data_IF_237153328783
#
_entry.id   IF_237153328783
#
_cell.length_a   1.000
_cell.length_b   1.000
_cell.length_c   1.000
_cell.angle_alpha   90.00
_cell.angle_beta   90.00
_cell.angle_gamma   90.00
#
_symmetry.space_group_name_H-M   'P 1'
#
loop_
_entity.id
_entity.type
_entity.pdbx_description
1 polymer ?
#
# COMPACT_ATOMS: atom_id res chain seq x y z
N UNK A 1 -43.18 24.20 -54.34
CA UNK A 1 -43.07 24.87 -53.78
C UNK A 1 -44.39 25.37 -53.26
N UNK A 2 -44.29 25.49 -51.37
CA UNK A 2 -45.18 26.08 -50.63
C UNK A 2 -46.85 25.11 -50.50
N UNK A 3 -47.05 25.16 -49.29
CA UNK A 3 -47.53 25.55 -47.95
C UNK A 3 -47.96 24.91 -46.92
N UNK A 4 -47.44 24.54 -45.95
CA UNK A 4 -47.80 24.94 -44.29
C UNK A 4 -48.91 24.93 -43.53
N UNK A 5 -48.51 23.29 -42.55
CA UNK A 5 -48.86 23.67 -41.31
C UNK A 5 -50.27 22.78 -40.72
N UNK A 6 -49.69 21.72 -39.86
CA UNK A 6 -50.95 21.37 -38.56
C UNK A 6 -50.27 20.84 -37.41
N UNK A 7 -49.83 22.40 -36.65
CA UNK A 7 -49.81 22.40 -35.11
C UNK A 7 -50.71 21.66 -34.58
N UNK A 8 -50.31 20.17 -34.03
CA UNK A 8 -50.96 19.35 -33.15
C UNK A 8 -50.48 19.37 -31.57
N UNK A 9 -52.01 19.95 -30.78
CA UNK A 9 -52.14 20.32 -29.61
C UNK A 9 -51.32 19.31 -28.37
N UNK A 10 -50.72 19.93 -27.48
CA UNK A 10 -49.84 19.29 -26.06
C UNK A 10 -51.06 18.66 -25.23
N UNK A 11 -50.91 17.22 -25.15
CA UNK A 11 -51.76 16.54 -24.25
C UNK A 11 -51.24 15.44 -23.65
N UNK A 12 -50.76 15.88 -22.18
CA UNK A 12 -49.93 14.47 -21.30
C UNK A 12 -50.44 13.13 -21.39
N UNK A 13 -48.83 12.67 -21.50
CA UNK A 13 -49.18 11.01 -21.00
C UNK A 13 -47.74 11.01 -20.23
N UNK A 14 -48.27 10.46 -19.10
CA UNK A 14 -47.64 9.87 -18.21
C UNK A 14 -46.15 9.49 -17.38
N UNK A 15 -45.65 9.97 -16.62
CA UNK A 15 -44.90 9.11 -15.76
C UNK A 15 -44.20 7.92 -16.15
N UNK A 16 -42.91 7.32 -16.66
CA UNK A 16 -41.84 6.45 -16.41
C UNK A 16 -40.42 7.18 -15.92
N UNK A 17 -40.44 7.10 -14.44
CA UNK A 17 -39.22 7.15 -14.14
C UNK A 17 -38.20 6.22 -14.35
N UNK A 18 -37.40 6.11 -15.44
CA UNK A 18 -36.41 5.35 -15.36
C UNK A 18 -35.03 5.97 -14.53
N UNK A 19 -35.17 5.78 -13.67
CA UNK A 19 -34.28 5.26 -12.32
C UNK A 19 -32.79 4.32 -12.74
N UNK A 20 -31.80 4.89 -13.97
CA UNK A 20 -30.90 3.87 -14.27
C UNK A 20 -30.29 3.65 -12.97
N UNK A 21 -30.41 2.77 -12.41
CA UNK A 21 -29.42 1.89 -11.15
C UNK A 21 -28.12 1.23 -11.73
N UNK A 22 -27.43 2.57 -12.08
CA UNK A 22 -25.65 2.12 -12.19
C UNK A 22 -25.10 1.47 -11.43
N UNK A 23 -25.21 -0.38 -12.36
CA UNK A 23 -24.59 -1.39 -10.63
C UNK A 23 -23.42 -0.95 -11.14
N UNK A 24 -22.49 0.03 -10.36
CA UNK A 24 -20.86 -0.11 -10.52
C UNK A 24 -20.56 -1.23 -9.91
N UNK A 25 -20.45 -2.64 -10.81
CA UNK A 25 -19.57 -3.80 -10.02
C UNK A 25 -18.44 -3.29 -10.18
N UNK A 26 -17.83 -2.72 -8.65
CA UNK A 26 -16.39 -2.67 -8.27
C UNK A 26 -15.42 -3.84 -9.11
N UNK A 27 -14.39 -3.73 -9.78
CA UNK A 27 -13.68 -4.60 -9.96
C UNK A 27 -13.04 -5.02 -8.33
N UNK A 28 -13.24 -5.93 -7.43
CA UNK A 28 -12.22 -6.17 -6.69
C UNK A 28 -11.15 -6.46 -7.40
N UNK A 29 -10.52 -5.69 -7.81
CA UNK A 29 -8.64 -6.36 -7.73
C UNK A 29 -7.82 -7.01 -7.27
N UNK A 30 -8.42 -7.83 -6.38
CA UNK A 30 -8.12 -8.76 -5.79
C UNK A 30 -7.68 -10.19 -6.77
N UNK A 31 -6.07 -10.31 -6.68
CA UNK A 31 -5.06 -10.63 -7.18
C UNK A 31 -4.95 -12.06 -6.67
N UNK A 32 -4.88 -13.45 -7.05
CA UNK A 32 -5.35 -14.44 -6.51
C UNK A 32 -4.17 -14.77 -5.60
N UNK A 33 -4.06 -15.60 -4.51
CA UNK A 33 -3.10 -16.33 -3.49
C UNK A 33 -1.98 -16.63 -3.97
N UNK A 34 -0.75 -16.31 -3.61
CA UNK A 34 0.18 -17.12 -4.54
C UNK A 34 1.54 -16.19 -4.43
N UNK A 35 2.53 -16.65 -4.97
CA UNK A 35 3.99 -16.00 -4.55
C UNK A 35 4.21 -14.53 -5.40
N UNK A 36 4.81 -13.61 -4.42
CA UNK A 36 5.07 -12.28 -5.11
C UNK A 36 5.75 -11.17 -4.25
N UNK A 37 5.65 -10.03 -4.72
CA UNK A 37 5.96 -8.81 -3.49
C UNK A 37 5.72 -8.41 -3.01
N UNK A 38 5.91 -7.48 -1.75
CA UNK A 38 5.42 -6.70 -1.16
C UNK A 38 6.20 -5.63 -0.87
N UNK A 39 5.35 -4.42 -0.94
CA UNK A 39 6.15 -3.03 -0.42
C UNK A 39 6.17 -2.73 0.98
N UNK A 40 7.14 -3.29 1.51
CA UNK A 40 6.77 -2.73 3.10
C UNK A 40 7.40 -1.33 3.52
N UNK A 41 6.60 -0.11 4.03
CA UNK A 41 7.23 0.85 4.25
C UNK A 41 7.26 1.58 5.69
N UNK A 42 7.77 1.92 6.41
CA UNK A 42 7.77 2.42 7.78
C UNK A 42 6.78 3.18 7.72
N UNK A 43 5.89 3.91 8.65
CA UNK A 43 5.04 4.59 8.92
C UNK A 43 5.44 5.33 10.06
N UNK A 44 5.93 6.64 10.34
CA UNK A 44 6.39 7.01 11.23
C UNK A 44 5.36 8.31 11.79
N UNK A 45 5.10 8.54 13.02
CA UNK A 45 4.64 9.91 13.84
C UNK A 45 5.06 10.57 13.60
N UNK A 46 6.42 11.18 13.54
CA UNK A 46 7.52 11.48 13.14
C UNK A 46 7.67 12.57 12.09
N UNK A 47 7.38 11.92 11.07
CA UNK A 47 7.52 12.63 9.69
C UNK A 47 8.42 11.23 8.97
N UNK A 48 9.93 12.00 8.28
CA UNK A 48 10.92 11.56 7.42
C UNK A 48 11.87 11.15 8.97
N UNK A 49 12.56 9.55 8.45
CA UNK A 49 13.26 9.15 9.43
C UNK A 49 14.65 8.50 9.05
N UNK A 50 15.82 8.67 9.85
CA UNK A 50 17.09 8.74 9.44
C UNK A 50 17.44 7.01 8.92
N UNK A 51 16.76 6.42 9.69
CA UNK A 51 17.01 4.41 10.22
C UNK A 51 16.05 4.08 10.41
N UNK A 52 16.23 2.85 10.49
CA UNK A 52 15.32 1.72 11.29
C UNK A 52 15.91 0.32 11.08
N UNK A 53 15.53 -0.20 12.07
CA UNK A 53 16.27 -2.01 12.64
C UNK A 53 14.51 -2.14 12.83
N UNK A 54 14.00 -3.49 11.73
CA UNK A 54 12.98 -3.69 11.55
C UNK A 54 13.29 -5.56 11.73
N UNK A 55 11.63 -6.22 11.89
CA UNK A 55 11.96 -7.61 11.97
C UNK A 55 10.71 -8.15 11.33
N UNK A 56 10.90 -9.10 10.08
CA UNK A 56 10.00 -9.96 9.57
C UNK A 56 10.24 -11.22 10.37
N UNK A 57 8.62 -11.92 10.90
CA UNK A 57 8.42 -13.10 10.62
C UNK A 57 7.35 -13.73 10.37
N UNK A 58 7.41 -15.11 10.00
CA UNK A 58 6.75 -15.66 9.24
C UNK A 58 7.32 -16.52 8.12
N UNK A 59 6.12 -17.67 7.77
CA UNK A 59 7.43 -18.76 7.16
C UNK A 59 6.79 -18.22 5.09
N UNK A 60 7.97 -18.44 4.71
CA UNK A 60 8.03 -18.27 3.24
C UNK A 60 8.51 -16.83 2.93
N UNK A 61 9.20 -16.11 3.71
CA UNK A 61 9.84 -15.06 3.68
C UNK A 61 10.98 -15.06 2.41
N UNK A 62 11.03 -14.56 1.50
CA UNK A 62 11.59 -14.70 0.50
C UNK A 62 13.31 -13.20 0.84
N UNK A 63 13.60 -13.29 -0.53
CA UNK A 63 14.63 -11.70 -0.70
C UNK A 63 14.37 -10.68 -0.02
N UNK A 64 15.10 -9.66 0.11
CA UNK A 64 14.39 -7.97 0.71
C UNK A 64 15.38 -7.42 0.21
N UNK A 65 14.72 -6.51 -0.83
CA UNK A 65 15.62 -5.26 -1.72
C UNK A 65 15.13 -3.74 -1.20
N UNK A 66 16.15 -2.53 -1.53
CA UNK A 66 15.67 -1.54 -1.01
C UNK A 66 14.69 -1.31 -2.19
N UNK A 67 14.17 0.07 -1.48
CA UNK A 67 12.97 0.61 -2.26
C UNK A 67 13.97 2.22 -2.64
N UNK A 68 13.92 2.57 -3.81
CA UNK A 68 14.51 4.03 -4.19
C UNK A 68 16.08 3.82 -3.52
N UNK A 69 16.69 5.13 -3.19
CA UNK A 69 17.67 5.43 -2.21
C UNK A 69 18.15 4.93 -0.96
N UNK A 70 17.17 4.05 -0.20
CA UNK A 70 17.25 3.74 0.59
C UNK A 70 18.60 2.54 0.58
N UNK A 71 19.11 2.48 1.73
CA UNK A 71 20.53 1.60 1.79
C UNK A 71 19.79 0.53 2.73
N UNK A 72 20.07 -0.93 2.27
CA UNK A 72 19.36 -1.68 2.90
C UNK A 72 20.32 -2.89 3.52
N UNK A 73 20.20 -3.64 5.08
CA UNK A 73 21.13 -4.80 4.76
C UNK A 73 20.21 -6.00 5.64
N UNK A 74 20.26 -7.18 5.35
CA UNK A 74 19.72 -8.17 6.74
C UNK A 74 20.19 -9.15 6.65
N UNK A 75 19.88 -10.23 7.11
CA UNK A 75 20.30 -11.19 7.87
C UNK A 75 18.97 -12.10 8.37
N UNK A 76 18.51 -12.86 7.68
CA UNK A 76 17.94 -14.03 7.76
C UNK A 76 18.38 -15.04 8.11
N UNK A 77 16.62 -15.87 9.09
CA UNK A 77 17.34 -17.13 9.77
C UNK A 77 15.70 -17.70 9.98
N UNK A 78 15.81 -18.67 9.20
CA UNK A 78 14.56 -19.57 8.86
C UNK A 78 13.41 -18.44 8.28
N UNK A 79 12.28 -18.52 9.32
CA UNK A 79 11.17 -17.70 9.22
C UNK A 79 11.40 -16.41 9.96
N UNK A 80 12.88 -15.92 10.12
CA UNK A 80 12.65 -14.46 10.34
C UNK A 80 13.94 -13.72 9.59
N UNK A 81 13.45 -12.50 9.62
CA UNK A 81 14.47 -11.81 8.53
C UNK A 81 14.32 -10.07 9.11
N UNK A 82 15.84 -9.95 9.73
CA UNK A 82 16.33 -8.47 10.63
C UNK A 82 17.04 -7.47 9.37
N UNK A 83 16.43 -6.29 9.36
CA UNK A 83 16.53 -5.65 8.31
C UNK A 83 17.18 -4.07 8.83
N UNK A 84 18.01 -3.50 8.73
CA UNK A 84 18.31 -2.24 9.35
C UNK A 84 18.05 -1.77 7.57
N UNK A 85 17.51 -0.43 7.49
CA UNK A 85 17.23 0.76 6.30
C UNK A 85 17.65 1.75 6.83
N UNK A 86 18.58 2.42 5.68
CA UNK A 86 19.15 3.97 6.07
C UNK A 86 18.59 4.60 4.89
N UNK A 87 17.75 5.63 5.15
CA UNK A 87 17.65 6.70 4.50
C UNK A 87 19.22 7.59 3.65
N UNK A 88 19.15 7.72 2.41
CA UNK A 88 20.15 8.22 1.95
C UNK A 88 20.16 9.86 1.16
N UNK A 89 18.91 10.20 1.28
CA UNK A 89 17.79 11.21 0.72
C UNK A 89 16.61 11.92 0.73
N UNK A 90 16.65 12.18 2.46
CA UNK A 90 15.73 12.16 3.43
C UNK A 90 13.82 11.67 2.55
N UNK A 91 13.99 10.56 2.02
CA UNK A 91 13.03 10.09 1.65
C UNK A 91 11.87 9.25 2.66
N UNK A 92 11.14 8.48 1.99
CA UNK A 92 10.56 7.29 3.09
C UNK A 92 11.59 6.17 3.47
N UNK A 93 11.14 5.20 4.09
CA UNK A 93 11.75 3.92 4.58
C UNK A 93 10.81 2.95 3.89
N UNK A 94 11.99 2.06 2.99
CA UNK A 94 10.96 1.36 2.69
C UNK A 94 11.53 0.61 1.61
N UNK A 95 11.01 -0.85 1.72
CA UNK A 95 11.69 -2.35 0.90
C UNK A 95 10.95 -3.22 0.69
N UNK A 96 11.06 -3.70 -0.42
CA UNK A 96 10.26 -4.67 -1.02
C UNK A 96 10.68 -5.85 -0.76
N UNK A 97 10.03 -7.18 0.10
CA UNK A 97 9.73 -8.54 0.31
C UNK A 97 9.24 -9.57 -0.53
N UNK A 98 10.18 -10.52 -0.45
CA UNK A 98 9.37 -11.50 -1.44
C UNK A 98 8.71 -12.45 -0.84
N UNK A 99 7.61 -12.99 -1.09
CA UNK A 99 6.44 -13.88 0.22
C UNK A 99 6.18 -14.47 -0.93
N UNK A 100 5.95 -16.07 -0.33
CA UNK A 100 4.87 -17.29 -0.56
C UNK A 100 3.76 -16.63 -0.89
N UNK A 101 3.25 -16.32 -0.25
CA UNK A 101 1.57 -15.64 -0.86
C UNK A 101 1.10 -14.17 -0.01
N UNK A 102 1.01 -13.58 -1.55
CA UNK A 102 1.01 -12.14 -1.17
C UNK A 102 -0.93 -11.67 -0.61
N UNK A 103 -1.48 -12.97 -0.27
CA UNK A 103 -2.45 -12.90 0.77
C UNK A 103 -2.27 -12.67 2.46
N UNK A 104 -1.13 -12.88 2.34
CA UNK A 104 -0.45 -13.64 3.66
C UNK A 104 0.34 -12.31 4.27
N UNK A 105 0.50 -11.41 4.75
CA UNK A 105 1.39 -10.46 5.24
C UNK A 105 1.99 -11.07 6.64
N UNK A 106 3.53 -10.58 6.78
CA UNK A 106 4.77 -11.13 7.43
C UNK A 106 4.06 -10.64 8.68
N UNK A 107 4.81 -11.18 9.93
CA UNK A 107 4.26 -10.33 11.17
C UNK A 107 5.42 -9.29 11.26
N UNK A 108 5.50 -8.39 12.00
CA UNK A 108 6.27 -6.96 11.64
C UNK A 108 6.56 -6.28 12.85
N UNK A 109 8.00 -6.50 13.21
CA UNK A 109 8.32 -5.50 14.46
C UNK A 109 9.43 -4.24 14.06
N UNK A 110 8.86 -3.24 14.64
CA UNK A 110 10.13 -2.54 14.64
C UNK A 110 11.16 -2.17 15.91
N UNK A 111 11.71 -2.26 15.98
CA UNK A 111 12.87 -2.28 17.06
C UNK A 111 13.37 -0.83 17.76
N UNK A 112 14.10 -0.67 16.37
CA UNK A 112 14.77 0.50 16.43
C UNK A 112 14.43 1.82 15.54
N UNK A 113 14.27 2.97 15.82
CA UNK A 113 14.41 4.23 14.47
C UNK A 113 15.43 4.76 15.25
N UNK A 114 16.33 5.66 13.82
CA UNK A 114 16.94 7.10 14.65
C UNK A 114 16.41 8.04 13.39
N UNK A 115 16.35 9.09 14.34
CA UNK A 115 16.00 10.39 13.59
C UNK A 115 17.13 11.05 12.28
N UNK A 116 16.69 11.58 11.10
CA UNK A 116 17.49 12.21 10.40
C UNK A 116 19.05 12.59 10.81
N UNK A 117 19.27 12.91 12.04
CA UNK A 117 19.83 13.66 13.23
C UNK A 117 21.12 12.41 13.52
N UNK A 118 20.91 10.95 13.81
CA UNK A 118 21.13 9.99 14.11
C UNK A 118 20.88 9.94 15.27
N UNK A 119 19.95 10.35 15.99
CA UNK A 119 19.66 10.43 17.32
C UNK A 119 18.26 9.28 17.38
N UNK A 120 18.74 8.42 18.70
CA UNK A 120 17.49 7.15 18.51
C UNK A 120 16.37 8.10 19.02
N UNK A 121 15.17 7.27 18.84
CA UNK A 121 13.85 7.89 19.06
C UNK A 121 13.85 7.50 20.53
N UNK A 122 12.81 8.17 21.47
CA UNK A 122 12.70 7.20 22.89
C UNK A 122 11.71 6.53 23.45
N UNK A 123 10.56 6.54 22.18
CA UNK A 123 9.64 5.87 22.41
C UNK A 123 9.22 5.53 20.40
N UNK A 124 8.63 3.87 20.47
CA UNK A 124 8.42 3.41 19.37
C UNK A 124 7.04 3.58 19.03
N UNK A 125 6.04 3.89 19.84
CA UNK A 125 4.68 4.13 20.19
C UNK A 125 4.25 4.81 18.55
N UNK A 126 3.65 4.57 18.09
CA UNK A 126 2.69 4.54 16.46
C UNK A 126 3.64 4.10 15.38
N UNK A 127 4.42 3.75 15.60
CA UNK A 127 5.63 2.99 14.70
C UNK A 127 4.85 1.86 13.85
N UNK A 128 4.70 1.67 12.72
CA UNK A 128 4.52 0.48 12.26
C UNK A 128 4.70 0.34 10.62
N UNK A 129 4.85 -1.21 10.62
CA UNK A 129 5.02 -1.16 8.56
C UNK A 129 4.20 -1.66 8.60
N UNK A 130 3.80 -0.98 7.12
CA UNK A 130 2.73 -1.23 6.21
C UNK A 130 2.98 -2.03 4.75
N UNK A 131 2.16 -2.92 4.52
CA UNK A 131 2.60 -3.59 3.25
C UNK A 131 1.19 -3.46 2.49
N UNK A 132 1.78 -3.34 1.25
CA UNK A 132 1.09 -3.51 0.08
C UNK A 132 1.89 -4.13 -1.43
N UNK A 133 0.99 -4.53 -1.96
CA UNK A 133 1.22 -5.46 -3.55
C UNK A 133 1.64 -4.67 -4.21
#
# INVERSE_FOLDING_TARGET
>A
MQSHWMRISMKLYRLVAFSCLSLSVACADQSPPGPGILTATLKSPNGAEGAALVVLMGPGIGEVTPVGSNQLYSNSSLDEVRIVLINQNNGTLAFRVEVADTTIEPAAIVEEVANPHNQIRSTLDGYQLEFRR
#
